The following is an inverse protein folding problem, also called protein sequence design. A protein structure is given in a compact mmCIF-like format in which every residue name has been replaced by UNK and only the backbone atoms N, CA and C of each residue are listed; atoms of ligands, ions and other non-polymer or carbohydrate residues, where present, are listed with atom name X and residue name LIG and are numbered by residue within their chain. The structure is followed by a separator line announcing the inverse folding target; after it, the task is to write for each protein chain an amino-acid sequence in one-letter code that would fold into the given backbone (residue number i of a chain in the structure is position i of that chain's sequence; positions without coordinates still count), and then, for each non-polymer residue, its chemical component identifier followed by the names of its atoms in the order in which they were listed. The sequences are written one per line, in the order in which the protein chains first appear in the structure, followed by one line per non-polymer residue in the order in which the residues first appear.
data_IF_764628328797
#
_entry.id   IF_764628328797
#
_cell.length_a   1.000
_cell.length_b   1.000
_cell.length_c   1.000
_cell.angle_alpha   90.00
_cell.angle_beta   90.00
_cell.angle_gamma   90.00
#
_symmetry.space_group_name_H-M   'P 1'
#
loop_
_entity.id
_entity.type
_entity.pdbx_description
1 polymer ?
#
# COMPACT_ATOMS: atom_id res chain seq x y z
N UNK A 1 -6.62 9.62 -4.02
CA UNK A 1 -5.45 8.11 -3.36
C UNK A 1 -4.81 8.32 -2.26
N UNK A 2 -4.34 9.72 -2.24
CA UNK A 2 -3.49 10.37 -1.34
C UNK A 2 -4.26 10.55 0.26
N UNK A 3 -5.38 11.55 -0.09
CA UNK A 3 -6.49 11.62 0.85
C UNK A 3 -6.91 10.75 1.67
N UNK A 4 -7.13 9.44 0.91
CA UNK A 4 -7.96 8.22 1.35
C UNK A 4 -6.98 7.63 2.54
N UNK A 5 -5.29 7.72 1.88
CA UNK A 5 -4.28 6.58 2.68
C UNK A 5 -4.14 7.44 3.90
N UNK A 6 -3.72 8.91 3.72
CA UNK A 6 -4.04 9.93 4.68
C UNK A 6 -5.15 10.42 5.85
N UNK A 7 -6.25 9.31 5.30
CA UNK A 7 -7.55 9.67 6.30
C UNK A 7 -7.48 8.47 7.46
N UNK A 8 -6.95 7.27 6.73
CA UNK A 8 -6.94 6.36 6.91
C UNK A 8 -5.66 6.48 8.46
N UNK A 9 -4.93 6.50 7.93
CA UNK A 9 -3.04 7.21 8.82
C UNK A 9 -3.69 8.29 9.77
N UNK A 10 -4.51 8.62 9.81
CA UNK A 10 -5.49 10.02 11.03
C UNK A 10 -6.06 9.60 11.78
N UNK A 11 -7.20 8.54 11.20
CA UNK A 11 -8.25 8.00 12.15
C UNK A 11 -7.79 6.29 12.58
N UNK A 12 -6.83 5.46 12.33
CA UNK A 12 -6.70 4.56 12.74
C UNK A 12 -5.45 4.88 13.71
N UNK A 13 -5.27 3.56 14.67
CA UNK A 13 -3.73 3.32 15.00
C UNK A 13 -3.19 2.35 14.45
N UNK A 14 -1.45 3.38 14.31
CA UNK A 14 -0.71 2.60 13.41
C UNK A 14 -0.06 1.47 13.49
N UNK A 15 -0.10 0.75 14.62
CA UNK A 15 -0.34 -0.65 14.66
C UNK A 15 -1.02 -1.47 13.87
N UNK A 16 -2.45 -1.16 13.37
CA UNK A 16 -3.38 -1.55 12.54
C UNK A 16 -3.41 -1.67 11.09
N UNK A 17 -2.38 -0.26 10.94
CA UNK A 17 -2.20 0.07 9.24
C UNK A 17 -0.79 -0.64 8.90
N UNK A 18 -0.10 -0.34 10.32
CA UNK A 18 1.40 -1.60 9.70
C UNK A 18 1.60 -2.89 9.71
N UNK A 19 2.64 -3.62 8.95
CA UNK A 19 3.13 -5.16 9.19
C UNK A 19 4.67 -5.62 9.35
N UNK A 20 4.59 -5.93 9.72
CA UNK A 20 6.47 -6.57 10.39
C UNK A 20 7.46 -6.26 9.17
N UNK A 21 7.15 -6.50 7.83
CA UNK A 21 7.88 -6.66 6.60
C UNK A 21 8.50 -5.36 6.20
N UNK A 22 6.89 -4.28 6.03
CA UNK A 22 7.18 -3.28 5.90
C UNK A 22 8.31 -2.30 6.67
N UNK A 23 7.34 -2.80 7.92
CA UNK A 23 8.71 -1.80 8.68
C UNK A 23 9.75 -2.26 8.91
N UNK A 24 10.55 -3.45 8.60
CA UNK A 24 11.58 -3.91 8.43
C UNK A 24 12.42 -3.38 7.28
N UNK A 25 12.01 -3.04 6.16
CA UNK A 25 11.78 -2.40 5.04
C UNK A 25 12.51 -1.08 5.04
N UNK A 26 11.52 -0.13 5.67
CA UNK A 26 11.56 1.19 6.26
C UNK A 26 13.15 1.32 6.71
N UNK A 27 13.20 0.18 8.13
CA UNK A 27 14.03 0.65 8.72
C UNK A 27 15.18 0.50 8.24
N UNK A 28 15.80 -0.78 7.25
CA UNK A 28 17.05 -1.43 6.49
C UNK A 28 17.24 -0.56 5.56
N UNK A 29 16.24 -0.05 4.87
CA UNK A 29 16.43 0.47 3.64
C UNK A 29 17.26 2.28 3.06
N UNK A 30 17.57 2.69 2.61
CA UNK A 30 17.32 4.11 2.12
C UNK A 30 16.57 4.58 1.29
N UNK A 31 15.84 5.30 1.25
CA UNK A 31 14.67 6.08 0.06
C UNK A 31 14.76 5.97 -1.00
N UNK A 32 16.35 5.72 -1.80
CA UNK A 32 16.23 5.79 -3.16
C UNK A 32 16.10 3.92 -3.28
N UNK A 33 16.40 3.23 -2.69
CA UNK A 33 16.58 1.92 -2.59
C UNK A 33 15.32 1.27 -2.87
N UNK A 34 14.14 2.23 -1.61
CA UNK A 34 13.15 1.86 -1.87
C UNK A 34 12.03 2.67 -2.88
N UNK A 35 12.32 3.42 -3.38
CA UNK A 35 11.31 3.91 -4.40
C UNK A 35 11.89 2.71 -5.86
N UNK A 36 12.81 2.10 -5.71
CA UNK A 36 13.54 1.49 -6.59
C UNK A 36 12.29 -0.03 -6.50
N UNK A 37 12.27 -0.12 -5.45
CA UNK A 37 11.45 -1.47 -4.82
C UNK A 37 10.19 -1.59 -5.49
N UNK A 38 9.23 0.09 -4.57
CA UNK A 38 8.11 0.48 -4.58
C UNK A 38 8.27 0.36 -6.16
N UNK A 39 8.45 0.70 -7.21
CA UNK A 39 8.48 1.47 -8.52
C UNK A 39 8.22 -0.15 -9.14
N UNK A 40 9.16 -1.04 -8.69
CA UNK A 40 9.18 -2.07 -9.49
C UNK A 40 7.90 -2.87 -9.20
N UNK A 41 7.80 -3.15 -8.27
CA UNK A 41 6.01 -3.54 -7.67
C UNK A 41 5.13 -2.88 -7.84
N UNK A 42 4.99 -1.55 -8.15
CA UNK A 42 3.60 -0.89 -8.62
C UNK A 42 3.62 -1.56 -10.19
N UNK A 43 5.11 -1.81 -11.06
CA UNK A 43 4.64 -1.83 -12.52
C UNK A 43 4.41 -3.47 -12.31
N UNK A 44 4.99 -4.23 -11.84
CA UNK A 44 4.20 -5.73 -11.93
C UNK A 44 2.79 -5.88 -11.27
N UNK A 45 2.47 -5.23 -10.35
CA UNK A 45 1.09 -5.42 -9.54
C UNK A 45 0.35 -4.91 -10.64
N UNK A 46 0.21 -3.75 -11.28
CA UNK A 46 -0.73 -2.91 -12.11
C UNK A 46 -0.95 -3.58 -13.37
N UNK A 47 0.73 -4.17 -14.00
CA UNK A 47 0.37 -4.93 -15.51
C UNK A 47 -0.63 -6.41 -15.22
N UNK A 48 -0.42 -6.84 -14.15
CA UNK A 48 -1.09 -8.18 -13.27
C UNK A 48 -2.68 -7.64 -13.19
N UNK A 49 -2.73 -7.21 -12.26
CA UNK A 49 -4.09 -6.73 -11.72
C UNK A 49 -5.04 -5.68 -12.98
N UNK A 50 -4.32 -4.94 -13.58
CA UNK A 50 -5.12 -3.99 -14.21
C UNK A 50 -4.93 -4.20 -15.61
N UNK A 51 -4.09 -4.82 -16.49
CA UNK A 51 -3.36 -5.56 -17.85
C UNK A 51 -4.52 -6.84 -17.85
N UNK A 52 -4.18 -7.49 -17.08
CA UNK A 52 -4.86 -8.92 -17.44
C UNK A 52 -6.14 -9.31 -16.13
N UNK A 53 -5.80 -9.45 -15.23
CA UNK A 53 -7.11 -9.62 -14.25
C UNK A 53 -8.36 -8.85 -14.10
N UNK A 54 -8.23 -7.57 -14.13
CA UNK A 54 -9.25 -6.37 -14.29
C UNK A 54 -10.05 -6.66 -15.84
N UNK A 55 -9.18 -7.08 -16.75
CA UNK A 55 -10.01 -7.02 -18.12
C UNK A 55 -10.62 -8.87 -18.26
N UNK A 56 -10.70 -9.18 -17.60
CA UNK A 56 -11.56 -10.23 -17.27
C UNK A 56 -12.32 -10.52 -16.29
N UNK A 57 -12.67 -10.06 -15.31
CA UNK A 57 -13.30 -10.35 -13.80
C UNK A 57 -13.86 -8.88 -13.45
N UNK A 58 -13.42 -7.86 -14.44
CA UNK A 58 -14.21 -6.21 -13.69
C UNK A 58 -13.23 -6.22 -12.60
N UNK A 59 -13.82 -4.32 -12.46
CA UNK A 59 -13.40 -3.67 -11.58
C UNK A 59 -13.22 -3.78 -10.25
N UNK A 60 -14.24 -4.39 -9.97
CA UNK A 60 -14.87 -4.96 -8.60
C UNK A 60 -13.88 -6.14 -8.01
N UNK A 61 -13.94 -7.26 -8.82
CA UNK A 61 -13.76 -8.20 -8.46
C UNK A 61 -11.52 -8.47 -8.57
N UNK A 62 -11.29 -7.82 -9.71
CA UNK A 62 -9.96 -7.63 -9.46
C UNK A 62 -9.30 -6.89 -8.25
N UNK A 63 -10.25 -5.99 -7.53
CA UNK A 63 -9.80 -5.58 -6.52
C UNK A 63 -9.75 -5.88 -5.36
N UNK A 64 -10.83 -6.67 -4.95
CA UNK A 64 -11.12 -7.80 -4.27
C UNK A 64 -10.13 -8.66 -3.90
N UNK A 65 -9.82 -8.91 -5.54
CA UNK A 65 -8.49 -9.82 -5.33
C UNK A 65 -7.22 -9.34 -5.13
N UNK A 66 -7.16 -8.35 -5.57
CA UNK A 66 -5.97 -7.63 -5.03
C UNK A 66 -5.65 -7.42 -3.41
N UNK A 67 -6.66 -7.17 -3.10
CA UNK A 67 -6.64 -7.20 -1.39
C UNK A 67 -6.55 -8.48 -0.95
N UNK A 68 -7.32 -10.02 -1.53
CA UNK A 68 -6.69 -10.86 -0.76
C UNK A 68 -5.29 -11.53 -0.74
N UNK A 69 -4.65 -11.28 -1.75
CA UNK A 69 -3.49 -11.70 -2.75
C UNK A 69 -2.74 -11.40 -1.41
N UNK A 70 -3.07 -9.97 -0.70
CA UNK A 70 -2.31 -9.15 0.62
C UNK A 70 -2.55 -10.45 2.04
N UNK A 71 -2.30 -11.76 1.79
CA UNK A 71 -2.56 -12.12 2.77
C UNK A 71 -2.03 -11.80 4.15
N UNK A 72 -1.14 -11.19 4.57
CA UNK A 72 -0.56 -10.47 5.82
C UNK A 72 -1.38 -9.34 6.14
N UNK A 73 -2.55 -9.56 5.54
CA UNK A 73 -3.43 -8.20 6.02
C UNK A 73 -4.73 -9.00 5.89
N UNK A 74 -5.13 -9.99 5.54
CA UNK A 74 -6.58 -10.58 5.95
C UNK A 74 -6.80 -10.82 7.47
N UNK A 75 -6.22 -11.11 8.49
CA UNK A 75 -6.10 -10.44 9.97
C UNK A 75 -6.20 -9.51 9.77
N UNK A 76 -6.38 -8.30 9.27
CA UNK A 76 -6.48 -6.63 9.66
C UNK A 76 -7.18 -6.38 8.94
N UNK A 77 -8.58 -6.10 9.27
CA UNK A 77 -9.50 -6.29 8.40
C UNK A 77 -9.68 -4.70 7.98
N UNK A 78 -9.27 -3.91 8.77
CA UNK A 78 -8.81 -2.15 8.03
C UNK A 78 -7.79 -1.69 7.16
N UNK A 79 -6.97 -2.60 7.22
CA UNK A 79 -5.84 -2.54 6.48
C UNK A 79 -6.43 -3.10 4.93
N UNK A 80 -6.85 -4.50 4.99
CA UNK A 80 -7.88 -5.19 3.97
C UNK A 80 -9.33 -4.28 3.13
N UNK A 81 -9.74 -3.55 4.02
CA UNK A 81 -10.60 -2.64 3.65
C UNK A 81 -9.67 -1.26 2.77
N UNK A 82 -8.76 -1.06 3.45
CA UNK A 82 -7.84 0.18 2.49
C UNK A 82 -7.19 -0.01 1.26
N UNK A 83 -6.96 -1.35 1.64
CA UNK A 83 -6.15 -2.07 0.36
C UNK A 83 -7.16 -2.32 -0.85
N UNK A 84 -8.11 -3.07 -0.55
CA UNK A 84 -9.65 -3.01 -1.78
C UNK A 84 -10.14 -1.71 -2.25
N UNK A 85 -10.24 -0.29 -1.01
CA UNK A 85 -10.83 0.50 -1.95
C UNK A 85 -9.68 1.64 -3.05
N UNK A 86 -8.28 1.19 -2.29
CA UNK A 86 -6.97 1.73 -3.16
C UNK A 86 -7.30 1.01 -4.48
N UNK A 87 -7.52 -0.51 -4.72
CA UNK A 87 -7.80 -1.41 -5.70
C UNK A 87 -8.84 -0.90 -6.67
N UNK A 88 -10.22 -0.18 -6.28
CA UNK A 88 -11.12 0.33 -6.50
C UNK A 88 -10.20 1.49 -7.17
N UNK A 89 -10.03 2.70 -6.48
CA UNK A 89 -9.33 3.72 -7.58
C UNK A 89 -8.59 3.50 -7.82
N UNK A 90 -7.24 2.64 -8.54
CA UNK A 90 -6.38 2.11 -8.94
C UNK A 90 -7.59 1.37 -10.41
N UNK A 91 -8.29 0.40 -10.12
CA UNK A 91 -8.65 0.52 -11.24
C UNK A 91 -9.89 0.98 -11.55
N UNK A 92 -10.56 2.23 -11.50
CA UNK A 92 -11.33 2.84 -12.33
C UNK A 92 -10.10 3.94 -13.06
N UNK A 93 -9.27 4.19 -11.94
CA UNK A 93 -8.14 5.59 -12.75
C UNK A 93 -7.74 4.53 -14.21
N UNK A 94 -7.33 3.58 -14.30
CA UNK A 94 -7.13 2.39 -15.87
C UNK A 94 -8.59 2.68 -16.70
N UNK A 95 -9.80 2.39 -16.26
CA UNK A 95 -10.81 2.20 -16.54
C UNK A 95 -11.40 3.34 -17.34
N UNK A 96 -10.76 4.64 -16.59
CA UNK A 96 -10.99 5.72 -17.18
C UNK A 96 -10.20 6.58 -18.37
N UNK A 97 -8.79 6.25 -18.01
CA UNK A 97 -7.65 6.62 -18.89
C UNK A 97 -7.33 5.61 -20.08
N UNK A 98 -7.66 4.24 -19.93
CA UNK A 98 -7.18 2.96 -20.28
C UNK A 98 -5.48 3.09 -20.21
N UNK A 99 -4.86 3.62 -19.76
CA UNK A 99 -3.33 4.16 -19.57
C UNK A 99 -3.08 3.02 -18.16
N UNK A 100 -2.08 2.45 -18.41
CA UNK A 100 -1.49 1.88 -17.13
C UNK A 100 -0.12 2.69 -16.05
N UNK A 101 0.17 3.39 -17.02
CA UNK A 101 1.01 4.71 -16.43
C UNK A 101 -0.05 5.09 -15.29
N UNK A 102 -0.60 5.75 -15.16
CA UNK A 102 -1.65 6.41 -14.21
C UNK A 102 -1.75 5.46 -12.75
N UNK A 103 -2.31 3.93 -12.89
CA UNK A 103 -2.17 3.57 -11.69
C UNK A 103 -0.84 3.28 -11.63
N UNK A 104 0.14 2.87 -12.00
CA UNK A 104 1.38 2.94 -12.05
C UNK A 104 2.12 3.66 -11.70
N UNK A 105 1.92 4.71 -12.00
CA UNK A 105 2.58 6.08 -10.71
C UNK A 105 1.68 6.21 -9.33
N UNK A 106 0.32 6.02 -9.78
CA UNK A 106 -0.44 6.39 -8.80
C UNK A 106 0.14 5.55 -7.44
N UNK A 107 0.13 4.36 -7.65
CA UNK A 107 0.33 3.73 -6.73
C UNK A 107 2.04 3.45 -6.38
N UNK A 108 2.81 3.86 -7.45
CA UNK A 108 4.28 4.33 -6.84
C UNK A 108 3.96 5.08 -5.51
N UNK A 109 3.45 6.41 -5.86
CA UNK A 109 3.61 7.82 -5.35
C UNK A 109 3.02 7.41 -4.01
N UNK A 110 2.36 6.69 -3.55
CA UNK A 110 1.11 6.41 -2.30
C UNK A 110 2.65 5.79 -1.61
N UNK A 111 3.32 4.60 -1.91
CA UNK A 111 4.06 3.82 -1.12
C UNK A 111 5.07 5.02 -1.17
N UNK A 112 5.42 5.33 -1.99
CA UNK A 112 6.68 6.41 -1.92
C UNK A 112 6.67 6.99 -1.07
N UNK A 113 5.31 8.53 -1.22
CA UNK A 113 5.13 9.62 -0.14
C UNK A 113 4.87 8.71 0.87
N UNK A 114 4.44 7.67 1.61
CA UNK A 114 4.37 7.13 2.67
C UNK A 114 5.64 6.46 3.23
N UNK A 115 6.62 6.16 2.81
CA UNK A 115 7.84 5.59 3.47
C UNK A 115 8.38 7.22 3.61
N UNK A 116 8.55 8.35 2.96
CA UNK A 116 9.37 9.51 3.24
C UNK A 116 9.16 9.97 4.04
N UNK A 117 7.34 10.27 4.65
CA UNK A 117 6.74 10.56 5.65
C UNK A 117 7.34 9.73 6.83
N UNK A 118 7.15 8.70 6.62
CA UNK A 118 7.52 7.82 7.66
C UNK A 118 9.06 8.23 8.24
N UNK A 119 9.89 8.12 7.35
CA UNK A 119 11.79 8.16 7.15
C UNK A 119 11.88 9.93 7.64
N UNK A 120 10.63 11.17 7.98
CA UNK A 120 10.50 12.26 7.93
C UNK A 120 10.20 12.21 9.48
N UNK A 121 9.38 11.15 9.85
CA UNK A 121 8.78 11.62 11.36
C UNK A 121 7.65 11.96 11.50
N UNK A 122 6.94 12.20 11.05
CA UNK A 122 5.65 13.10 10.36
C UNK A 122 4.53 11.61 10.59
N UNK A 123 4.83 10.45 10.11
CA UNK A 123 3.71 8.99 10.37
C UNK A 123 5.02 8.38 11.11
N UNK A 124 4.56 8.43 12.84
CA UNK A 124 5.24 7.35 13.96
C UNK A 124 4.74 5.42 13.36
N UNK A 125 6.11 5.06 13.01
CA UNK A 125 5.90 3.80 13.15
C UNK A 125 6.24 3.26 14.52
N UNK A 126 5.31 2.36 15.08
CA UNK A 126 5.18 2.10 16.46
C UNK A 126 6.37 0.79 16.31
N UNK A 127 7.59 1.05 17.36
CA UNK A 127 8.94 0.43 17.57
C UNK A 127 8.39 -0.55 18.52
N UNK A 128 7.81 -2.02 17.91
CA UNK A 128 8.01 -3.40 18.31
C UNK A 128 9.57 -3.56 19.51
N UNK A 129 10.58 -2.81 18.99
CA UNK A 129 11.53 -2.86 20.48
C UNK A 129 11.46 -2.08 21.49
N UNK A 130 10.94 -0.93 21.56
CA UNK A 130 10.55 0.32 22.63
C UNK A 130 9.45 -0.95 23.80
N UNK A 131 8.43 -1.24 23.24
CA UNK A 131 7.38 -2.17 23.92
C UNK A 131 7.66 -3.59 24.62
N UNK A 132 9.14 -3.74 24.11
CA UNK A 132 9.47 -5.11 24.89
C UNK A 132 10.54 -4.82 26.12
N UNK A 133 11.38 -3.83 25.91
CA UNK A 133 12.13 -2.98 26.68
C UNK A 133 10.89 -2.41 28.18
N UNK A 134 9.67 -1.98 27.80
CA UNK A 134 8.81 -1.10 28.69
C UNK A 134 8.05 -3.08 29.40
N UNK A 135 8.06 -3.82 28.80
CA UNK A 135 7.26 -4.49 29.26
C UNK A 135 8.18 -6.34 29.75
N UNK A 136 9.35 -5.90 29.89
CA UNK A 136 10.40 -6.47 30.39
C UNK A 136 10.91 -6.07 31.60
#
# INVERSE_FOLDING_TARGET
MLLLQLLFHKYLPQEKLFDEINSILLEKFPLPVLALIFFGSAIVEELLFRGIVQNILGIWLASLLFSLIHVRYLKKIYILIEVYLMGLILGFSYHLTLSLWIPILSHFTINFVTAFLIKKGYIKMENKMENKIENS
#
